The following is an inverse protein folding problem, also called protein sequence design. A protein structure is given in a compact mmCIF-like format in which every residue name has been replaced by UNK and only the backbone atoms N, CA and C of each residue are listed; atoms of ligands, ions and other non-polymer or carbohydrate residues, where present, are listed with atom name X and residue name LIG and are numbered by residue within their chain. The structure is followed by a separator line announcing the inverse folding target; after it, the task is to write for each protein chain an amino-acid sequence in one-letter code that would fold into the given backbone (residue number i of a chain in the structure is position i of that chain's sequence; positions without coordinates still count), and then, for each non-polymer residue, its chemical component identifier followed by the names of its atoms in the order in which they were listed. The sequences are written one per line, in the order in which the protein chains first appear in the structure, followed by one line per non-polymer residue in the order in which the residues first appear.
data_IF_236001316184
#
_entry.id   IF_236001316184
#
_cell.length_a   1.000
_cell.length_b   1.000
_cell.length_c   1.000
_cell.angle_alpha   90.00
_cell.angle_beta   90.00
_cell.angle_gamma   90.00
#
_symmetry.space_group_name_H-M   'P 1'
#
loop_
_entity.id
_entity.type
_entity.pdbx_description
1 polymer ?
#
# COMPACT_ATOMS: atom_id res chain seq x y z
N UNK A 1 17.50 51.50 -10.95
CA UNK A 1 18.24 50.49 -10.95
C UNK A 1 16.86 49.63 -10.30
N UNK A 2 16.25 48.85 -10.43
CA UNK A 2 14.83 47.88 -10.62
C UNK A 2 15.48 46.79 -9.83
N UNK A 3 14.66 46.73 -8.13
CA UNK A 3 14.78 46.13 -7.51
C UNK A 3 14.09 44.84 -8.36
N UNK A 4 14.76 43.30 -8.32
CA UNK A 4 14.87 42.13 -8.76
C UNK A 4 13.79 41.68 -8.06
N UNK A 5 12.79 41.17 -8.39
CA UNK A 5 11.61 40.05 -7.46
C UNK A 5 11.99 38.94 -7.18
N UNK A 6 12.27 38.56 -5.33
CA UNK A 6 13.02 37.59 -5.28
C UNK A 6 12.09 36.63 -5.31
N UNK A 7 12.09 35.65 -6.46
CA UNK A 7 11.18 34.09 -6.30
C UNK A 7 11.75 33.54 -4.96
N UNK A 8 11.10 33.80 -3.99
CA UNK A 8 11.27 32.58 -2.88
C UNK A 8 10.56 31.67 -3.60
N UNK A 9 11.53 30.74 -3.74
CA UNK A 9 11.60 29.14 -4.11
C UNK A 9 10.67 28.43 -3.05
N UNK A 10 9.67 28.43 -2.99
CA UNK A 10 8.55 27.52 -1.99
C UNK A 10 9.53 26.12 -2.40
N UNK A 11 10.32 25.86 -1.47
CA UNK A 11 10.75 24.31 -1.83
C UNK A 11 9.88 23.19 -0.65
N UNK A 12 8.84 23.65 -0.49
CA UNK A 12 8.36 23.05 0.51
C UNK A 12 6.75 21.85 0.22
N UNK A 13 7.05 22.12 -1.14
CA UNK A 13 5.82 20.93 -1.22
C UNK A 13 6.74 19.31 -1.61
N UNK A 14 8.05 19.42 -2.08
CA UNK A 14 8.53 18.26 -2.49
C UNK A 14 9.06 17.29 -1.49
N UNK A 15 9.13 17.55 -0.07
CA UNK A 15 10.16 16.85 1.18
C UNK A 15 8.66 16.80 1.79
N UNK A 16 7.60 16.87 1.56
CA UNK A 16 6.45 16.48 2.75
C UNK A 16 6.07 15.27 1.90
N UNK A 17 6.74 14.11 3.37
CA UNK A 17 6.17 12.66 3.30
C UNK A 17 4.51 12.32 2.51
N UNK A 18 4.79 11.28 1.57
CA UNK A 18 3.18 10.88 1.36
C UNK A 18 2.32 10.61 3.00
N UNK A 19 1.50 11.00 2.99
CA UNK A 19 -0.04 10.80 3.50
C UNK A 19 -0.05 9.00 3.75
N UNK A 20 -0.69 8.50 5.29
CA UNK A 20 -0.53 7.03 5.17
C UNK A 20 -1.80 7.04 4.57
N UNK A 21 -2.05 6.14 3.51
CA UNK A 21 -2.96 5.63 2.70
C UNK A 21 -3.86 5.23 3.63
N UNK A 22 -5.27 5.47 3.30
CA UNK A 22 -6.68 4.92 3.80
C UNK A 22 -6.78 3.49 3.64
N UNK A 23 -7.18 3.10 5.23
CA UNK A 23 -7.40 1.45 4.60
C UNK A 23 -6.62 0.57 5.37
N UNK A 24 -5.06 1.50 6.16
CA UNK A 24 -3.91 0.56 7.00
C UNK A 24 -4.57 0.77 7.98
N UNK A 25 -4.40 -0.12 9.25
CA UNK A 25 -4.71 -0.27 10.75
C UNK A 25 -3.96 0.88 11.36
N UNK A 26 -3.87 0.98 12.75
CA UNK A 26 -3.48 1.56 13.47
C UNK A 26 -1.89 1.91 13.61
N UNK A 27 -1.57 0.28 13.42
CA UNK A 27 -0.25 -0.10 13.64
C UNK A 27 0.52 -0.23 12.65
N UNK A 28 -0.30 -0.40 11.14
CA UNK A 28 0.57 -0.39 9.22
C UNK A 28 0.40 1.09 9.55
N UNK A 29 -0.59 2.27 9.85
CA UNK A 29 -0.21 3.95 9.84
C UNK A 29 0.94 4.28 10.34
N UNK A 30 1.17 3.76 11.79
CA UNK A 30 2.84 3.78 12.31
C UNK A 30 3.68 3.26 11.93
N UNK A 31 3.77 2.04 11.39
CA UNK A 31 5.05 1.62 10.45
C UNK A 31 5.72 2.67 9.52
N UNK A 32 4.08 2.57 8.51
CA UNK A 32 4.63 3.51 7.36
C UNK A 32 4.98 4.84 7.88
N UNK A 33 4.72 5.58 8.59
CA UNK A 33 5.04 7.03 9.33
C UNK A 33 6.54 6.68 9.90
N UNK A 34 6.82 6.14 10.40
CA UNK A 34 7.90 5.85 10.92
C UNK A 34 9.21 5.24 9.85
N UNK A 35 8.71 4.46 8.40
CA UNK A 35 9.62 4.44 7.46
C UNK A 35 9.81 5.57 7.16
N UNK A 36 8.41 6.57 6.08
CA UNK A 36 8.90 8.06 5.93
C UNK A 36 9.91 8.69 6.65
N UNK A 37 9.76 9.06 7.85
CA UNK A 37 10.95 9.61 8.43
C UNK A 37 12.00 9.04 8.32
N UNK A 38 12.19 7.53 8.46
CA UNK A 38 13.77 6.64 8.25
C UNK A 38 14.07 7.44 7.40
N UNK A 39 13.54 7.40 5.30
CA UNK A 39 13.81 7.85 4.56
C UNK A 39 13.96 9.27 4.18
N UNK A 40 13.33 10.06 4.61
CA UNK A 40 13.86 11.12 4.82
C UNK A 40 15.15 11.79 5.24
N UNK A 41 15.04 10.91 6.68
CA UNK A 41 16.56 11.17 7.35
C UNK A 41 17.77 10.49 6.49
N UNK A 42 17.58 9.59 5.65
CA UNK A 42 19.01 9.68 4.57
C UNK A 42 18.54 9.60 3.45
N UNK A 43 18.29 11.10 3.29
CA UNK A 43 17.83 12.19 2.19
C UNK A 43 17.42 11.18 1.11
N UNK A 44 16.25 10.09 1.09
CA UNK A 44 15.75 9.72 0.18
C UNK A 44 14.22 9.19 0.41
N UNK A 45 13.57 10.54 0.53
CA UNK A 45 12.35 10.12 0.61
C UNK A 45 11.11 9.55 -0.04
N UNK A 46 10.16 8.93 0.29
CA UNK A 46 9.00 7.72 0.04
C UNK A 46 8.62 8.93 -1.30
N UNK A 47 8.61 8.43 -2.10
CA UNK A 47 7.96 8.51 -3.53
C UNK A 47 6.66 8.50 -3.60
N UNK A 48 5.51 9.52 -3.89
CA UNK A 48 3.97 8.89 -4.10
C UNK A 48 3.94 7.46 -4.93
N UNK A 49 4.62 7.27 -5.78
CA UNK A 49 4.44 6.17 -6.83
C UNK A 49 4.53 4.91 -5.60
N UNK A 50 5.34 5.15 -5.06
CA UNK A 50 5.83 3.95 -3.39
C UNK A 50 4.72 3.44 -2.50
N UNK A 51 4.21 5.05 -2.45
CA UNK A 51 2.55 5.07 -1.86
C UNK A 51 1.35 4.39 -2.28
N UNK A 52 1.97 4.46 -3.72
CA UNK A 52 0.78 3.74 -4.67
C UNK A 52 0.40 2.14 -4.68
N UNK A 53 1.68 1.61 -4.82
CA UNK A 53 1.72 0.25 -4.43
C UNK A 53 1.29 -0.03 -3.35
N UNK A 54 1.20 0.12 -1.83
CA UNK A 54 0.76 0.34 -0.50
C UNK A 54 -0.91 0.15 -1.02
N UNK A 55 -1.58 1.51 -2.12
CA UNK A 55 -3.11 1.51 -2.36
C UNK A 55 -3.06 0.55 -2.62
N UNK A 56 -2.41 0.09 -3.98
CA UNK A 56 -2.64 -1.54 -4.70
C UNK A 56 -2.85 -2.99 -4.11
N UNK A 57 -1.83 -2.57 -3.07
CA UNK A 57 -2.15 -3.75 -1.94
C UNK A 57 -3.16 -3.79 -0.84
N UNK A 58 -4.00 -2.74 -0.74
CA UNK A 58 -5.01 -2.51 0.20
C UNK A 58 -5.99 -2.87 -0.49
N UNK A 59 -6.40 -2.52 -1.92
CA UNK A 59 -6.93 -2.55 -2.53
C UNK A 59 -7.56 -4.14 -3.07
N UNK A 60 -6.28 -4.92 -3.19
CA UNK A 60 -6.15 -6.40 -3.25
C UNK A 60 -6.64 -7.10 -2.05
N UNK A 61 -5.99 -6.57 -0.99
CA UNK A 61 -6.81 -7.07 0.18
C UNK A 61 -8.02 -7.26 0.32
N UNK A 62 -8.92 -6.12 0.47
CA UNK A 62 -10.33 -5.70 0.41
C UNK A 62 -10.96 -6.55 -0.80
N UNK A 63 -10.61 -7.07 -1.87
CA UNK A 63 -11.21 -7.63 -3.00
C UNK A 63 -10.82 -9.59 -2.50
N UNK A 64 -9.63 -9.57 -1.58
CA UNK A 64 -9.89 -11.08 -1.16
C UNK A 64 -10.51 -11.42 0.05
N UNK A 65 -10.82 -10.08 1.16
CA UNK A 65 -11.55 -10.19 1.89
C UNK A 65 -13.07 -10.86 1.15
N UNK A 66 -13.41 -10.41 0.44
CA UNK A 66 -14.66 -10.09 -0.46
C UNK A 66 -15.19 -11.70 -0.67
N UNK A 67 -14.00 -12.13 -1.68
CA UNK A 67 -14.03 -13.26 -2.10
C UNK A 67 -14.10 -14.75 -1.15
N UNK A 68 -13.65 -14.43 0.17
CA UNK A 68 -13.51 -14.91 1.08
C UNK A 68 -14.95 -15.24 1.88
N UNK A 69 -15.67 -14.32 2.03
CA UNK A 69 -17.18 -13.98 2.66
C UNK A 69 -17.76 -14.51 1.71
N UNK A 70 -17.87 -14.27 0.33
CA UNK A 70 -19.22 -14.84 -0.53
C UNK A 70 -18.14 -16.69 -0.58
N UNK A 71 -16.98 -17.13 -0.46
CA UNK A 71 -16.83 -18.01 -0.25
C UNK A 71 -17.95 -18.99 0.77
N UNK A 72 -17.58 -18.32 2.09
CA UNK A 72 -18.20 -19.06 3.38
C UNK A 72 -19.61 -19.34 2.96
N UNK A 73 -20.17 -17.85 2.72
CA UNK A 73 -21.42 -18.14 1.98
C UNK A 73 -22.03 -18.50 1.08
N UNK A 74 -21.32 -18.86 0.08
CA UNK A 74 -21.67 -20.15 -0.59
C UNK A 74 -21.51 -21.39 -0.45
N UNK A 75 -20.39 -21.87 0.00
CA UNK A 75 -20.18 -23.07 0.63
C UNK A 75 -21.31 -23.77 1.52
N UNK A 76 -22.12 -23.01 2.18
CA UNK A 76 -24.17 -23.26 2.16
C UNK A 76 -24.45 -24.10 1.08
N UNK A 77 -24.16 -23.62 0.02
CA UNK A 77 -25.09 -24.25 -1.50
C UNK A 77 -24.49 -25.10 -1.71
N UNK A 78 -25.15 -26.48 -2.15
CA UNK A 78 -24.99 -27.49 -3.07
C UNK A 78 -24.22 -27.74 -4.48
N UNK A 79 -24.03 -26.82 -5.45
CA UNK A 79 -24.27 -26.79 -6.19
C UNK A 79 -22.97 -25.72 -7.22
N UNK A 80 -22.10 -25.40 -6.22
CA UNK A 80 -21.02 -24.19 -6.89
C UNK A 80 -19.56 -24.87 -7.79
N UNK A 81 -18.98 -24.12 -8.82
CA UNK A 81 -18.17 -24.10 -9.16
C UNK A 81 -16.31 -23.65 -8.37
N UNK A 82 -16.47 -24.69 -7.74
CA UNK A 82 -15.45 -24.42 -6.49
C UNK A 82 -13.70 -24.62 -7.18
N UNK A 83 -13.90 -25.26 -8.32
CA UNK A 83 -12.24 -25.35 -8.71
C UNK A 83 -12.23 -23.81 -9.29
N UNK A 84 -12.77 -23.20 -9.88
CA UNK A 84 -12.10 -21.93 -10.87
C UNK A 84 -11.63 -20.87 -10.03
N UNK A 85 -12.66 -21.02 -8.56
CA UNK A 85 -12.78 -19.82 -7.39
C UNK A 85 -11.27 -20.05 -6.58
N UNK A 86 -11.01 -21.60 -6.33
CA UNK A 86 -9.71 -21.76 -5.65
C UNK A 86 -8.57 -21.33 -6.36
N UNK A 87 -8.67 -21.49 -7.48
CA UNK A 87 -7.88 -21.15 -8.98
C UNK A 87 -7.45 -19.86 -8.67
N UNK A 88 -8.65 -18.85 -8.44
CA UNK A 88 -8.50 -17.43 -8.45
C UNK A 88 -7.90 -16.67 -7.22
N UNK A 89 -8.44 -17.24 -5.90
CA UNK A 89 -8.22 -17.05 -4.66
C UNK A 89 -6.63 -17.58 -4.57
N UNK A 90 -6.35 -18.28 -4.76
CA UNK A 90 -4.65 -18.77 -4.91
C UNK A 90 -3.72 -17.74 -5.78
N UNK A 91 -4.10 -16.99 -6.72
CA UNK A 91 -3.64 -16.48 -7.74
C UNK A 91 -3.51 -14.85 -7.00
N UNK A 92 -4.72 -14.49 -6.66
CA UNK A 92 -4.85 -13.01 -5.70
C UNK A 92 -3.88 -13.17 -4.90
N UNK A 93 -3.84 -14.53 -3.65
CA UNK A 93 -2.92 -14.80 -2.61
C UNK A 93 -1.33 -14.46 -3.17
N UNK A 94 -1.09 -15.58 -4.36
CA UNK A 94 0.28 -15.43 -4.99
C UNK A 94 0.77 -13.92 -5.30
N UNK A 95 0.06 -13.02 -5.95
CA UNK A 95 -0.12 -11.74 -6.06
C UNK A 95 0.07 -10.77 -4.71
N UNK A 96 -0.91 -11.15 -3.76
CA UNK A 96 -0.47 -10.06 -2.47
C UNK A 96 0.56 -10.63 -1.99
N UNK A 97 1.17 -11.91 -1.90
CA UNK A 97 2.46 -12.28 -0.86
C UNK A 97 3.07 -11.75 -2.02
N UNK A 98 3.59 -11.36 -3.67
CA UNK A 98 4.30 -10.94 -4.20
C UNK A 98 4.49 -9.21 -3.83
N UNK A 99 3.44 -8.54 -3.55
CA UNK A 99 3.76 -7.34 -3.55
C UNK A 99 3.85 -7.23 -1.89
N UNK A 100 4.08 -7.65 -0.87
CA UNK A 100 3.93 -7.78 0.43
C UNK A 100 5.22 -8.25 0.55
N UNK A 101 6.32 -8.90 0.06
CA UNK A 101 7.46 -9.13 -0.47
C UNK A 101 8.41 -7.83 -1.04
N UNK A 102 7.70 -7.37 -1.83
CA UNK A 102 7.88 -6.00 -2.84
C UNK A 102 7.91 -4.42 -1.68
N UNK A 103 6.66 -4.42 -0.99
CA UNK A 103 6.86 -3.74 -0.23
C UNK A 103 7.44 -3.67 1.35
N UNK A 104 8.11 -5.14 1.25
CA UNK A 104 9.39 -5.63 2.49
C UNK A 104 10.74 -4.98 2.14
N UNK A 105 10.57 -5.41 0.66
CA UNK A 105 12.29 -5.17 0.17
C UNK A 105 12.16 -3.72 0.03
N UNK A 106 11.46 -2.97 -0.39
CA UNK A 106 11.42 -1.45 -0.67
C UNK A 106 11.27 -0.74 1.17
N UNK A 107 11.38 -1.87 2.27
CA UNK A 107 10.95 -0.86 3.72
C UNK A 107 10.06 -0.35 3.62
N UNK A 108 8.84 -0.40 2.66
CA UNK A 108 7.84 0.46 3.12
C UNK A 108 6.60 -0.42 3.91
N UNK A 109 6.75 -1.31 4.59
CA UNK A 109 6.38 -1.96 5.81
C UNK A 109 7.03 -2.22 6.60
N UNK A 110 7.04 -2.79 7.96
CA UNK A 110 7.57 -3.91 8.79
C UNK A 110 7.96 -4.87 8.54
N UNK A 111 9.20 -5.12 8.85
CA UNK A 111 9.27 -6.82 8.86
C UNK A 111 9.37 -7.01 10.12
N UNK A 112 7.96 -7.77 10.57
CA UNK A 112 7.46 -8.58 11.36
C UNK A 112 8.58 -9.75 10.68
#
# INVERSE_FOLDING_TARGET
MPRMPQISEDSSAADRDPAPPRGLSRSEKSAFRRVCELRRAAGRPVAAIESDIVVDYLAARSRLAELQRVEREEQADSVFFLKDRIALAAAVDRAAGTCRRLAKDLMLIGAA
#
